data_IF_059483168428
#
_entry.id   IF_059483168428
#
_cell.length_a   1.000
_cell.length_b   1.000
_cell.length_c   1.000
_cell.angle_alpha   90.00
_cell.angle_beta   90.00
_cell.angle_gamma   90.00
#
_symmetry.space_group_name_H-M   'P 1'
#
loop_
_entity.id
_entity.type
_entity.pdbx_description
1 polymer ?
#
# COMPACT_ATOMS: atom_id res chain seq x y z
N UNK A 1 -9.90 -1.48 -28.77
CA UNK A 1 -9.43 -0.85 -28.66
C UNK A 1 -9.48 -0.16 -26.99
N UNK A 2 -8.69 -0.48 -26.15
CA UNK A 2 -8.74 0.17 -24.40
C UNK A 2 -8.38 1.37 -25.08
N UNK A 3 -8.90 1.96 -23.77
CA UNK A 3 -8.92 3.62 -23.80
C UNK A 3 -7.61 4.18 -23.03
N UNK A 4 -6.83 5.13 -23.56
CA UNK A 4 -5.61 5.64 -22.29
C UNK A 4 -6.43 5.63 -21.17
N UNK A 5 -7.13 6.13 -20.45
CA UNK A 5 -7.66 6.00 -18.96
C UNK A 5 -8.17 4.52 -18.57
N UNK A 6 -8.40 3.67 -18.89
CA UNK A 6 -8.57 2.27 -19.42
C UNK A 6 -7.30 1.61 -18.81
N UNK A 7 -6.26 1.82 -19.93
CA UNK A 7 -5.24 1.33 -19.44
C UNK A 7 -4.00 2.24 -18.34
N UNK A 8 -4.45 3.68 -18.08
CA UNK A 8 -4.09 3.84 -16.36
C UNK A 8 -4.75 3.11 -15.54
N UNK A 9 -5.25 3.23 -15.54
CA UNK A 9 -6.46 2.68 -14.56
C UNK A 9 -6.01 1.31 -14.09
N UNK A 10 -5.58 0.35 -15.21
CA UNK A 10 -5.30 -1.12 -15.10
C UNK A 10 -3.50 -0.64 -14.49
N UNK A 11 -3.05 -0.15 -15.32
CA UNK A 11 -1.27 0.30 -14.99
C UNK A 11 -0.94 0.36 -13.25
N UNK A 12 -1.97 1.78 -13.13
CA UNK A 12 -1.92 1.86 -11.33
C UNK A 12 -2.12 0.40 -10.57
N UNK A 13 -2.89 -0.46 -11.20
CA UNK A 13 -2.83 -1.61 -10.14
C UNK A 13 -1.29 -2.57 -9.80
N UNK A 14 -0.47 -2.34 -11.31
CA UNK A 14 0.36 -2.77 -10.58
C UNK A 14 1.43 -2.11 -9.27
N UNK A 15 1.33 -0.58 -9.84
CA UNK A 15 1.94 -0.08 -8.45
C UNK A 15 1.39 0.16 -7.40
N UNK A 16 0.28 0.65 -7.17
CA UNK A 16 -0.70 -0.05 -6.03
C UNK A 16 -0.59 -1.24 -5.34
N UNK A 17 -0.77 -2.49 -6.18
CA UNK A 17 -0.62 -3.64 -5.20
C UNK A 17 0.72 -3.97 -4.52
N UNK A 18 1.80 -3.20 -4.64
CA UNK A 18 2.96 -3.40 -4.10
C UNK A 18 2.80 -3.75 -2.41
N UNK A 19 2.22 -2.44 -2.33
CA UNK A 19 1.97 -2.30 -0.37
C UNK A 19 1.35 -3.18 0.02
N UNK A 20 0.10 -3.48 -0.87
CA UNK A 20 -0.90 -4.87 0.01
C UNK A 20 0.46 -6.01 0.14
N UNK A 21 1.16 -6.03 -0.82
CA UNK A 21 1.97 -7.67 -0.98
C UNK A 21 3.12 -7.45 -0.26
N UNK A 22 3.85 -6.30 0.01
CA UNK A 22 4.86 -6.33 0.33
C UNK A 22 5.19 -5.84 1.69
N UNK A 23 4.32 -4.74 2.13
CA UNK A 23 3.99 -4.25 3.23
C UNK A 23 3.10 -4.70 4.20
N UNK A 24 1.98 -5.03 3.79
CA UNK A 24 0.80 -5.33 4.65
C UNK A 24 1.13 -6.90 5.36
N UNK A 25 1.04 -7.86 3.94
CA UNK A 25 1.34 -9.00 3.53
C UNK A 25 2.53 -9.49 4.27
N UNK A 26 3.73 -9.14 4.03
CA UNK A 26 4.52 -9.72 4.68
C UNK A 26 6.15 -8.79 5.05
N UNK A 27 6.06 -7.57 5.15
CA UNK A 27 7.43 -7.04 5.63
C UNK A 27 6.91 -6.25 6.94
N UNK A 28 6.12 -5.89 7.26
CA UNK A 28 5.71 -4.91 8.17
C UNK A 28 5.58 -5.54 9.34
N UNK A 29 4.16 -6.92 8.96
CA UNK A 29 3.96 -7.37 10.31
C UNK A 29 5.81 -8.07 11.32
N UNK A 30 6.49 -8.54 10.07
CA UNK A 30 7.78 -9.03 10.53
C UNK A 30 8.90 -8.33 11.21
N UNK A 31 8.82 -7.10 10.61
CA UNK A 31 9.72 -6.06 10.76
C UNK A 31 9.48 -5.33 12.01
N UNK A 32 7.76 -5.29 12.37
CA UNK A 32 7.13 -4.71 13.65
C UNK A 32 7.68 -5.32 15.06
N UNK A 33 7.94 -6.83 14.79
CA UNK A 33 7.88 -7.71 15.90
C UNK A 33 9.14 -7.62 16.41
N UNK A 34 10.16 -7.70 15.28
CA UNK A 34 11.55 -8.11 15.06
C UNK A 34 12.60 -6.54 15.53
N UNK A 35 11.92 -5.48 15.07
CA UNK A 35 12.98 -4.50 14.78
C UNK A 35 12.26 -3.28 15.85
N UNK A 36 10.71 -2.94 15.45
CA UNK A 36 10.44 -1.38 16.06
C UNK A 36 9.94 -2.11 17.25
N UNK A 37 9.43 -2.99 17.67
CA UNK A 37 8.75 -3.27 18.99
C UNK A 37 9.59 -4.59 19.75
N UNK A 38 10.32 -4.90 19.07
CA UNK A 38 11.72 -5.73 19.68
C UNK A 38 11.42 -5.64 21.00
N UNK A 39 11.33 -4.63 21.79
CA UNK A 39 11.72 -4.86 23.14
C UNK A 39 10.38 -5.47 24.31
N UNK A 40 8.98 -5.56 23.43
CA UNK A 40 7.90 -5.79 24.13
C UNK A 40 7.45 -7.56 24.06
N UNK A 41 6.71 -7.88 24.85
CA UNK A 41 6.10 -8.83 25.01
C UNK A 41 5.34 -9.22 23.43
N UNK A 42 5.59 -10.66 23.23
CA UNK A 42 4.83 -11.06 21.92
C UNK A 42 3.24 -11.09 22.19
N UNK A 43 2.57 -11.31 23.19
CA UNK A 43 1.39 -10.39 23.36
C UNK A 43 0.75 -9.30 22.73
N UNK A 44 1.59 -8.47 23.52
CA UNK A 44 1.41 -6.76 22.92
C UNK A 44 1.82 -6.51 22.00
N UNK A 45 2.79 -7.24 21.04
CA UNK A 45 3.10 -7.12 19.59
C UNK A 45 2.08 -7.61 19.13
N UNK A 46 1.48 -8.10 19.13
CA UNK A 46 0.31 -8.92 18.53
C UNK A 46 -1.05 -7.73 18.44
N UNK A 47 -1.16 -7.56 19.70
CA UNK A 47 -2.34 -6.57 20.37
C UNK A 47 -2.36 -5.45 19.56
N UNK A 48 -1.22 -4.78 19.48
CA UNK A 48 -0.76 -4.03 19.09
C UNK A 48 -1.29 -3.58 17.26
N UNK A 49 -0.78 -4.48 16.90
CA UNK A 49 -1.15 -4.75 15.16
C UNK A 49 -2.00 -5.06 15.21
N UNK A 50 -2.98 -5.61 15.95
CA UNK A 50 -4.43 -5.84 15.65
C UNK A 50 -5.30 -4.07 15.92
N UNK A 51 -5.03 -3.60 16.94
CA UNK A 51 -5.49 -2.50 16.88
C UNK A 51 -5.11 -1.68 16.42
N UNK A 52 -3.77 -1.39 15.43
CA UNK A 52 -3.34 -0.53 14.36
C UNK A 52 -4.47 -0.76 12.99
N UNK A 53 -4.37 -1.60 12.91
CA UNK A 53 -5.44 -2.01 11.98
C UNK A 53 -6.93 -2.16 11.97
N UNK A 54 -7.19 -2.31 13.14
CA UNK A 54 -8.66 -2.14 13.26
C UNK A 54 -9.04 -0.61 13.42
N UNK A 55 -8.07 0.20 14.33
CA UNK A 55 -7.99 1.65 14.38
C UNK A 55 -8.45 2.19 12.79
N UNK A 56 -7.40 1.78 11.95
CA UNK A 56 -6.94 2.93 10.63
C UNK A 56 -8.51 2.03 10.04
N UNK A 57 -8.99 0.69 9.73
CA UNK A 57 -10.50 0.25 9.45
C UNK A 57 -11.85 0.85 9.97
N UNK A 58 -11.57 1.01 11.53
CA UNK A 58 -12.64 1.43 11.66
C UNK A 58 -12.88 3.65 11.45
N UNK A 59 -11.45 4.03 11.17
CA UNK A 59 -11.87 5.35 10.59
C UNK A 59 -12.09 5.29 9.36
N UNK A 60 -12.08 4.00 8.48
CA UNK A 60 -12.71 4.05 7.25
C UNK A 60 -14.09 4.05 6.77
N UNK A 61 -14.40 3.18 8.08
CA UNK A 61 -15.82 2.90 7.69
C UNK A 61 -16.65 4.02 8.53
N UNK A 62 -16.69 5.41 9.44
CA UNK A 62 -16.84 6.07 9.56
C UNK A 62 -16.87 7.32 8.32
N UNK A 63 -15.75 7.12 8.13
CA UNK A 63 -15.20 8.54 6.32
C UNK A 63 -15.54 8.15 4.98
N UNK A 64 -15.60 6.54 5.12
CA UNK A 64 -16.69 6.07 3.54
C UNK A 64 -17.61 6.57 3.46
N UNK A 65 -19.16 6.81 4.17
CA UNK A 65 -19.68 7.69 3.66
C UNK A 65 -19.96 8.95 2.96
N UNK A 66 -19.01 9.64 3.52
CA UNK A 66 -18.62 11.08 3.50
C UNK A 66 -17.45 11.33 2.66
N UNK A 67 -16.72 10.62 1.99
CA UNK A 67 -16.19 9.79 0.70
C UNK A 67 -17.17 10.26 -0.22
N UNK A 68 -17.82 8.80 -0.01
CA UNK A 68 -18.69 8.80 -1.31
C UNK A 68 -19.56 10.08 -1.29
N UNK A 69 -20.30 10.52 -0.31
CA UNK A 69 -20.83 11.99 -1.00
C UNK A 69 -20.22 13.03 -1.65
N UNK A 70 -18.92 12.96 -1.33
CA UNK A 70 -18.04 14.06 -2.01
C UNK A 70 -17.58 13.86 -3.15
N UNK A 71 -17.22 12.79 -3.54
CA UNK A 71 -16.80 11.79 -4.93
C UNK A 71 -17.81 11.89 -5.85
N UNK A 72 -19.61 12.51 -5.44
CA UNK A 72 -20.24 12.10 -6.78
C UNK A 72 -20.15 13.51 -8.08
N UNK A 73 -19.04 13.91 -7.36
CA UNK A 73 -18.34 14.98 -8.87
C UNK A 73 -17.16 14.25 -9.28
N UNK A 74 -16.94 13.92 -10.25
CA UNK A 74 -15.43 12.71 -10.86
C UNK A 74 -14.32 14.11 -10.68
N UNK A 75 -14.54 15.26 -11.00
CA UNK A 75 -12.99 16.12 -10.76
C UNK A 75 -12.93 16.21 -9.40
N UNK A 76 -13.74 15.37 -8.21
CA UNK A 76 -13.13 15.56 -6.68
C UNK A 76 -13.03 14.10 -6.68
N UNK A 77 -13.59 13.37 -6.97
CA UNK A 77 -12.70 11.59 -6.94
C UNK A 77 -11.28 11.46 -7.10
N UNK A 78 -10.78 12.03 -9.09
CA UNK A 78 -9.63 12.09 -9.02
C UNK A 78 -8.82 13.04 -7.88
N UNK A 79 -8.99 14.22 -7.18
CA UNK A 79 -8.21 14.86 -6.56
C UNK A 79 -8.30 13.88 -5.06
N UNK A 80 -8.89 13.42 -4.49
CA UNK A 80 -9.00 12.77 -3.53
C UNK A 80 -8.08 11.39 -3.60
N UNK A 81 -8.57 10.61 -4.21
CA UNK A 81 -7.64 9.70 -5.11
C UNK A 81 -6.48 10.06 -5.21
N UNK A 82 -5.99 10.89 -5.82
CA UNK A 82 -4.24 11.65 -5.80
C UNK A 82 -4.08 11.81 -4.31
N UNK A 83 -4.74 12.73 -3.62
CA UNK A 83 -4.44 13.11 -2.16
C UNK A 83 -3.99 11.73 -1.22
N UNK A 84 -5.46 10.75 -1.12
CA UNK A 84 -4.56 9.63 -0.45
C UNK A 84 -3.83 8.72 -0.89
N UNK A 85 -3.72 8.61 -2.50
CA UNK A 85 -2.61 7.76 -2.70
C UNK A 85 -1.40 8.47 -2.14
N UNK A 86 -0.85 9.55 -2.55
CA UNK A 86 0.31 10.08 -1.89
C UNK A 86 0.56 10.42 -0.54
N UNK A 87 -0.59 10.80 0.50
CA UNK A 87 -0.44 10.14 1.60
C UNK A 87 0.06 8.91 2.22
N UNK A 88 -0.35 7.85 1.39
CA UNK A 88 0.10 6.69 1.73
C UNK A 88 1.25 6.41 0.90
N UNK A 89 1.86 6.73 -0.22
CA UNK A 89 3.33 6.65 -0.35
C UNK A 89 3.93 7.01 0.30
N UNK A 90 4.07 8.84 0.97
CA UNK A 90 4.59 9.21 1.65
C UNK A 90 4.86 8.83 3.11
N UNK A 91 3.77 8.05 3.72
CA UNK A 91 3.50 7.13 5.21
C UNK A 91 4.58 5.84 5.03
N UNK A 92 4.40 5.02 3.66
CA UNK A 92 5.29 3.96 3.45
C UNK A 92 6.79 4.54 3.27
N UNK A 93 7.18 5.44 2.98
CA UNK A 93 8.54 6.32 2.49
C UNK A 93 9.08 6.32 4.05
N UNK A 94 8.19 6.78 5.30
CA UNK A 94 8.72 7.22 6.51
C UNK A 94 8.82 6.56 7.16
N UNK A 95 8.42 4.82 6.67
CA UNK A 95 9.06 3.98 7.67
C UNK A 95 10.16 3.54 7.42
N UNK A 96 10.83 3.69 5.89
CA UNK A 96 12.73 3.73 5.98
C UNK A 96 13.36 4.34 6.68
N UNK A 97 12.92 5.40 7.60
CA UNK A 97 14.04 6.64 8.12
C UNK A 97 13.26 6.22 10.02
N UNK A 98 12.21 4.95 10.32
CA UNK A 98 11.71 4.94 11.80
C UNK A 98 12.48 3.77 12.12
N UNK A 99 13.42 4.75 13.19
CA UNK A 99 14.38 3.90 14.12
C UNK A 99 14.18 2.67 14.90
N UNK A 100 15.08 1.66 15.54
CA UNK A 100 14.62 0.43 16.07
C UNK A 100 13.74 1.36 17.79
N UNK A 101 12.99 0.34 17.92
CA UNK A 101 12.30 0.76 19.13
C UNK A 101 11.04 1.47 18.88
N UNK A 102 10.65 2.19 17.75
CA UNK A 102 10.53 3.32 17.50
C UNK A 102 8.97 2.70 17.50
N UNK A 103 8.31 1.58 17.82
CA UNK A 103 7.12 0.60 17.42
C UNK A 103 5.66 1.91 17.30
N UNK A 104 5.70 2.75 17.91
CA UNK A 104 4.24 3.50 18.33
C UNK A 104 4.13 4.71 17.05
N UNK A 105 5.87 5.18 16.37
CA UNK A 105 5.94 6.01 15.34
C UNK A 105 5.96 5.05 13.96
N UNK A 106 6.18 3.78 13.73
CA UNK A 106 6.00 2.64 13.06
C UNK A 106 4.17 2.32 12.54
N UNK A 107 3.80 2.18 13.54
CA UNK A 107 2.23 1.82 13.82
C UNK A 107 1.29 3.01 13.33
N UNK A 108 1.59 4.51 13.83
CA UNK A 108 0.80 5.38 13.55
C UNK A 108 1.05 5.45 11.95
N UNK A 109 2.43 5.75 11.35
CA UNK A 109 2.22 5.71 9.54
C UNK A 109 1.79 4.63 8.98
N UNK A 110 2.06 3.58 9.58
CA UNK A 110 1.70 2.75 8.48
C UNK A 110 0.10 2.60 8.73
N UNK A 111 -0.48 2.86 10.01
CA UNK A 111 -2.07 3.12 10.00
C UNK A 111 -2.68 4.21 8.98
N UNK A 112 -1.75 4.89 9.01
CA UNK A 112 -1.85 5.96 7.64
C UNK A 112 -2.36 5.46 6.81
N UNK A 113 -1.10 4.92 6.38
CA UNK A 113 -0.99 4.45 5.06
C UNK A 113 -1.77 3.53 4.74
N UNK A 114 -2.64 2.51 5.83
CA UNK A 114 -3.19 1.76 5.61
C UNK A 114 -4.67 2.07 5.13
N UNK A 115 -4.69 2.81 6.32
CA UNK A 115 -6.05 3.75 6.19
C UNK A 115 -6.52 4.50 4.71
N UNK A 116 -5.43 5.44 4.00
CA UNK A 116 -5.34 5.89 2.72
C UNK A 116 -5.38 5.28 1.61
N UNK A 117 -4.51 3.93 1.88
CA UNK A 117 -4.49 2.54 0.72
C UNK A 117 -6.17 2.28 0.42
N UNK A 118 -6.54 1.71 1.95
CA UNK A 118 -8.08 1.41 1.21
C UNK A 118 -9.15 2.60 0.90
N UNK A 119 -8.95 3.44 1.44
CA UNK A 119 -9.68 4.98 0.55
C UNK A 119 -9.75 4.91 -0.08
N UNK A 120 -8.31 5.03 -1.01
CA UNK A 120 -7.52 5.49 -2.42
C UNK A 120 -8.43 4.15 -3.06
N UNK A 121 -8.52 2.77 -2.77
CA UNK A 121 -9.13 2.06 -3.61
C UNK A 121 -10.56 2.03 -3.64
N UNK A 122 -11.54 2.82 -2.84
CA UNK A 122 -12.73 2.85 -3.00
C UNK A 122 -12.89 3.56 -4.07
N UNK A 123 -12.10 4.50 -4.22
CA UNK A 123 -12.31 5.62 -4.84
C UNK A 123 -11.57 5.20 -6.77
N UNK A 124 -10.37 3.83 -6.44
CA UNK A 124 -10.22 3.40 -7.47
C UNK A 124 -10.99 2.45 -8.24
N UNK A 125 -12.14 1.83 -6.95
CA UNK A 125 -12.92 1.01 -7.57
C UNK A 125 -14.09 1.72 -8.60
N UNK A 126 -14.76 2.88 -8.16
CA UNK A 126 -15.62 4.01 -8.32
C UNK A 126 -15.02 4.33 -9.76
N UNK A 127 -14.36 4.34 -10.10
CA UNK A 127 -13.23 4.57 -11.40
C UNK A 127 -13.20 3.86 -12.55
N UNK A 128 -13.46 2.56 -12.32
CA UNK A 128 -13.78 1.32 -12.88
C UNK A 128 -15.11 1.50 -14.33
N UNK A 129 -16.10 2.02 -13.43
CA UNK A 129 -16.92 2.25 -13.97
C UNK A 129 -17.20 3.91 -15.02
N UNK A 130 -16.14 4.59 -14.19
CA UNK A 130 -16.09 5.45 -15.51
C UNK A 130 -15.55 5.21 -16.85
N UNK A 131 -13.95 4.46 -16.75
CA UNK A 131 -13.25 4.29 -17.74
C UNK A 131 -13.78 2.81 -18.47
N UNK A 132 -14.74 2.61 -18.11
CA UNK A 132 -15.06 1.02 -19.03
C UNK A 132 -17.22 1.40 -19.78
N UNK A 133 -17.58 0.29 -19.79
CA UNK A 133 -18.90 0.00 -20.50
C UNK A 133 -19.20 -1.38 -19.76
N UNK A 134 -20.29 -1.53 -20.32
CA UNK A 134 -21.12 -3.35 -20.22
C UNK A 134 -20.65 -4.06 -20.72
N UNK A 135 -19.97 -3.98 -21.72
CA UNK A 135 -19.37 -4.90 -22.55
C UNK A 135 -17.77 -5.49 -22.62
N UNK A 136 -17.13 -4.31 -21.33
CA UNK A 136 -15.90 -4.55 -21.16
C UNK A 136 -15.44 -4.32 -19.71
N UNK A 137 -16.38 -4.07 -18.98
CA UNK A 137 -15.71 -4.07 -17.57
C UNK A 137 -15.03 -4.83 -16.77
N UNK A 138 -15.83 -6.03 -17.41
CA UNK A 138 -15.41 -7.40 -16.89
C UNK A 138 -13.76 -7.40 -16.95
N UNK A 139 -13.55 -7.49 -18.44
CA UNK A 139 -12.19 -7.39 -19.11
C UNK A 139 -11.06 -6.41 -18.78
N UNK A 140 -11.77 -5.40 -18.42
CA UNK A 140 -10.64 -4.03 -17.45
C UNK A 140 -10.25 -4.15 -16.65
N UNK A 141 -11.04 -4.92 -15.41
CA UNK A 141 -11.20 -5.89 -14.18
C UNK A 141 -9.97 -6.69 -14.10
N UNK A 142 -10.44 -7.30 -14.98
CA UNK A 142 -9.50 -8.67 -15.05
C UNK A 142 -7.95 -8.67 -15.48
N UNK A 143 -7.93 -6.95 -16.22
CA UNK A 143 -6.15 -6.87 -16.73
C UNK A 143 -5.79 -6.16 -15.38
N UNK A 144 -6.49 -5.42 -15.09
CA UNK A 144 -6.25 -4.65 -13.89
C UNK A 144 -5.73 -6.06 -12.72
N UNK A 145 -6.69 -6.65 -12.35
CA UNK A 145 -5.87 -7.63 -11.26
C UNK A 145 -4.78 -8.35 -11.89
N UNK A 146 -4.80 -8.35 -13.20
CA UNK A 146 -3.09 -9.46 -13.23
C UNK A 146 -2.14 -8.69 -13.32
N UNK A 147 -2.44 -7.69 -13.69
CA UNK A 147 -1.04 -6.59 -13.89
C UNK A 147 -0.53 -5.98 -12.33
N UNK A 148 -2.03 -5.95 -11.02
CA UNK A 148 -1.73 -5.82 -9.56
C UNK A 148 -0.83 -7.49 -9.22
N UNK A 149 -1.29 -8.03 -9.58
CA UNK A 149 -0.54 -9.72 -9.33
C UNK A 149 0.36 -9.43 -9.93
N UNK A 150 0.90 -9.20 -10.91
CA UNK A 150 2.20 -9.12 -11.81
C UNK A 150 3.07 -7.97 -11.67
N UNK A 151 2.84 -6.12 -10.90
CA UNK A 151 3.64 -5.88 -10.56
C UNK A 151 3.98 -5.34 -9.09
N UNK A 152 2.73 -6.02 -8.08
CA UNK A 152 2.75 -6.36 -6.82
C UNK A 152 3.88 -7.35 -6.41
N UNK A 153 3.66 -9.20 -7.58
CA UNK A 153 4.12 -10.09 -7.19
C UNK A 153 6.15 -9.67 -7.81
N UNK A 154 6.21 -9.17 -8.58
CA UNK A 154 7.70 -8.91 -9.02
C UNK A 154 8.13 -8.25 -8.07
N UNK A 155 7.62 -7.09 -7.58
CA UNK A 155 8.41 -6.06 -6.74
C UNK A 155 8.64 -7.14 -5.68
N UNK A 156 7.49 -7.97 -5.12
CA UNK A 156 7.80 -8.30 -3.66
C UNK A 156 9.01 -9.23 -3.57
N UNK A 157 9.03 -10.40 -5.23
CA UNK A 157 10.22 -10.88 -5.20
C UNK A 157 11.50 -10.55 -5.26
N UNK A 158 11.95 -9.13 -5.85
CA UNK A 158 12.64 -8.27 -5.77
C UNK A 158 13.08 -7.95 -4.30
N UNK A 159 12.23 -7.52 -3.47
CA UNK A 159 12.38 -7.64 -1.95
C UNK A 159 12.53 -8.34 -1.20
N UNK A 160 11.94 -9.80 -1.53
CA UNK A 160 12.45 -10.84 -0.85
C UNK A 160 13.81 -11.44 -1.25
N UNK A 161 14.40 -11.22 -2.45
CA UNK A 161 15.63 -11.40 -2.79
C UNK A 161 16.55 -10.51 -2.00
N UNK A 162 16.55 -9.65 -1.91
CA UNK A 162 17.11 -8.21 -0.83
C UNK A 162 17.34 -8.83 0.10
N UNK A 163 16.18 -9.37 0.97
CA UNK A 163 15.77 -9.71 2.78
C UNK A 163 17.07 -11.44 2.69
N UNK A 164 16.67 -12.20 1.77
CA UNK A 164 17.45 -13.33 1.79
C UNK A 164 19.38 -13.33 1.50
N UNK A 165 19.29 -12.59 0.67
CA UNK A 165 20.83 -12.41 0.52
C UNK A 165 20.94 -10.47 0.09
N UNK A 166 21.35 -9.59 1.54
CA UNK A 166 21.13 -8.27 1.15
C UNK A 166 22.99 -8.02 0.57
N UNK A 167 24.12 -8.64 0.82
CA UNK A 167 25.02 -8.75 0.01
C UNK A 167 24.93 -8.46 -1.39
N UNK A 168 24.53 -9.02 -1.97
CA UNK A 168 24.01 -9.25 -3.76
C UNK A 168 23.58 -7.85 -4.02
N UNK A 169 22.71 -7.30 -3.04
CA UNK A 169 22.78 -5.90 -3.51
C UNK A 169 23.15 -4.38 -2.80
N UNK A 170 24.54 -4.78 -1.87
CA UNK A 170 25.70 -4.05 -1.71
C UNK A 170 24.61 -3.46 -0.13
N UNK A 171 24.38 -4.34 0.38
CA UNK A 171 23.31 -4.30 1.70
C UNK A 171 23.96 -4.78 3.05
N UNK A 172 23.98 -3.93 4.30
CA UNK A 172 25.02 -4.88 5.24
C UNK A 172 24.25 -5.50 6.61
N UNK A 173 22.61 -5.21 6.08
CA UNK A 173 21.89 -6.63 7.16
C UNK A 173 20.76 -6.56 6.40
N UNK A 174 19.65 -7.77 6.99
CA UNK A 174 18.66 -7.78 6.44
C UNK A 174 17.69 -6.72 6.83
N UNK A 175 17.87 -5.95 8.22
CA UNK A 175 16.86 -5.02 8.46
C UNK A 175 17.31 -3.81 7.49
N UNK A 176 18.28 -3.40 7.12
CA UNK A 176 18.79 -2.54 5.85
C UNK A 176 17.63 -2.64 4.53
N UNK A 177 17.90 -4.01 4.13
CA UNK A 177 17.20 -4.59 3.00
C UNK A 177 15.56 -4.28 3.45
N UNK A 178 14.96 -4.72 4.61
CA UNK A 178 13.31 -4.81 4.80
C UNK A 178 13.65 -3.04 4.79
N UNK A 179 14.14 -2.16 5.16
CA UNK A 179 14.46 -0.74 5.11
C UNK A 179 14.06 0.10 3.57
N UNK A 180 14.64 -0.54 2.87
CA UNK A 180 14.79 -0.36 1.60
C UNK A 180 13.73 -0.85 0.79
N UNK A 181 12.83 -2.29 1.10
CA UNK A 181 11.81 -2.42 0.54
C UNK A 181 10.73 -1.65 0.69
N UNK A 182 10.46 -1.36 2.03
CA UNK A 182 9.56 0.09 2.21
C UNK A 182 9.72 1.44 1.02
N UNK A 183 10.63 1.16 0.61
CA UNK A 183 10.99 2.84 0.08
C UNK A 183 10.86 2.71 -1.21
N UNK A 184 11.59 1.47 -1.52
CA UNK A 184 11.36 0.86 -3.09
C UNK A 184 9.54 0.58 -3.61
N UNK A 185 8.50 0.17 -2.37
CA UNK A 185 7.40 0.35 -2.54
C UNK A 185 6.95 1.57 -3.06
N UNK A 186 7.12 2.79 -2.31
CA UNK A 186 7.36 3.66 -2.55
C UNK A 186 7.19 4.94 -4.10
N UNK A 187 8.82 4.42 -4.49
CA UNK A 187 9.06 4.74 -5.55
C UNK A 187 8.36 3.90 -6.71
N UNK A 188 7.76 2.55 -6.45
CA UNK A 188 7.54 1.80 -7.26
C UNK A 188 5.68 2.69 -7.90
N UNK A 189 5.47 2.59 -6.59
CA UNK A 189 3.83 2.83 -6.73
C UNK A 189 3.79 4.59 -7.27
N UNK A 190 4.95 5.11 -6.91
CA UNK A 190 5.05 6.44 -7.36
C UNK A 190 5.43 7.08 -9.23
N UNK A 191 5.78 5.59 -9.92
CA UNK A 191 6.29 5.63 -11.13
C UNK A 191 4.72 5.27 -12.06
N UNK A 192 3.51 4.30 -11.20
CA UNK A 192 2.60 3.71 -11.76
C UNK A 192 1.26 5.30 -11.38
#
# INVERSE_FOLDING_TARGET
>A
KLSAEAKAWILYDGGNSAFATTVIAAFFPIFFNDFWASALEAEVKTAYLGWGLTISNLVLLFTSPFIGALTDVSRTTKILFTGFGAISIVSVAVLYFIPAGSWLQALIFFGIANYCFAAGNTLYDKMLVQVSNESNIARISSYGFAFGYLGGGLLFLINAAMTIKPEFFGLSSVAEAVRWSFLSVSVWWTLF
#
